data_IF_368523788430
#
_entry.id   IF_368523788430
#
_cell.length_a   1.000
_cell.length_b   1.000
_cell.length_c   1.000
_cell.angle_alpha   90.00
_cell.angle_beta   90.00
_cell.angle_gamma   90.00
#
_symmetry.space_group_name_H-M   'P 1'
#
loop_
_entity.id
_entity.type
_entity.pdbx_description
1 polymer ?
#
# COMPACT_ATOMS: atom_id res chain seq x y z
N UNK A 1 -15.99 -16.84 -47.40
CA UNK A 1 -16.53 -15.33 -48.68
C UNK A 1 -17.78 -14.88 -48.25
N UNK A 2 -17.58 -13.77 -48.22
CA UNK A 2 -18.93 -12.50 -47.86
C UNK A 2 -20.01 -12.39 -46.69
N UNK A 3 -19.47 -11.85 -45.80
CA UNK A 3 -20.42 -10.45 -45.49
C UNK A 3 -22.22 -10.66 -45.18
N UNK A 4 -22.42 -10.35 -43.61
CA UNK A 4 -22.83 -8.82 -43.22
C UNK A 4 -24.04 -8.41 -43.10
N UNK A 5 -24.85 -8.75 -42.68
CA UNK A 5 -25.44 -7.75 -42.18
C UNK A 5 -26.65 -7.89 -40.58
N UNK A 6 -26.54 -7.07 -39.61
CA UNK A 6 -27.24 -5.84 -39.69
C UNK A 6 -28.81 -5.56 -39.67
N UNK A 7 -29.84 -5.95 -38.50
CA UNK A 7 -30.87 -5.41 -38.20
C UNK A 7 -30.95 -5.26 -36.87
N UNK A 8 -30.92 -4.29 -36.21
CA UNK A 8 -31.62 -3.04 -35.22
C UNK A 8 -33.07 -3.55 -34.91
N UNK A 9 -33.49 -2.63 -33.76
CA UNK A 9 -35.30 -2.65 -33.19
C UNK A 9 -35.32 -3.38 -32.38
N UNK A 10 -35.24 -2.81 -30.95
CA UNK A 10 -36.05 -2.85 -29.74
C UNK A 10 -35.65 -2.41 -28.57
N UNK A 11 -35.55 -1.12 -28.30
CA UNK A 11 -35.95 -0.06 -27.97
C UNK A 11 -37.46 -1.00 -26.65
N UNK A 12 -37.44 -0.84 -24.96
CA UNK A 12 -38.33 -0.32 -24.79
C UNK A 12 -38.02 -0.31 -23.01
N UNK A 13 -38.15 0.55 -22.25
CA UNK A 13 -38.61 1.09 -21.04
C UNK A 13 -37.59 0.20 -19.95
N UNK A 14 -36.98 1.09 -19.04
CA UNK A 14 -36.59 1.39 -17.83
C UNK A 14 -36.96 2.85 -17.40
N UNK A 15 -37.80 3.06 -17.36
CA UNK A 15 -38.12 4.70 -16.86
C UNK A 15 -37.19 5.35 -15.39
N UNK A 16 -36.79 6.16 -16.07
CA UNK A 16 -35.68 7.03 -15.11
C UNK A 16 -36.97 8.01 -14.10
N UNK A 17 -37.00 7.62 -12.82
CA UNK A 17 -37.41 8.51 -11.74
C UNK A 17 -36.85 9.13 -11.33
N UNK A 18 -36.91 10.49 -11.81
CA UNK A 18 -35.56 11.47 -11.22
C UNK A 18 -37.11 12.45 -10.69
N UNK A 19 -37.44 12.25 -9.53
CA UNK A 19 -38.56 13.31 -8.72
C UNK A 19 -37.72 14.67 -8.50
N UNK A 20 -38.75 15.54 -9.79
CA UNK A 20 -38.20 16.79 -9.07
C UNK A 20 -38.69 17.23 -8.15
N UNK A 21 -37.98 18.21 -7.59
CA UNK A 21 -38.36 18.64 -5.93
C UNK A 21 -37.87 19.92 -6.28
N UNK A 22 -39.23 20.86 -7.12
CA UNK A 22 -39.17 22.03 -6.52
C UNK A 22 -38.70 22.66 -5.31
N UNK A 23 -37.46 23.41 -5.60
CA UNK A 23 -37.11 24.38 -4.32
C UNK A 23 -38.12 25.46 -4.43
N UNK A 24 -38.66 25.63 -3.63
CA UNK A 24 -39.42 26.66 -3.11
C UNK A 24 -38.31 28.00 -2.39
N UNK A 25 -38.47 29.06 -2.80
CA UNK A 25 -37.64 30.42 -2.77
C UNK A 25 -38.24 31.04 -1.33
N UNK A 26 -37.67 30.45 -0.39
CA UNK A 26 -37.48 30.80 1.39
C UNK A 26 -36.12 31.75 1.46
N UNK A 27 -36.35 33.51 1.33
CA UNK A 27 -35.30 34.41 1.21
C UNK A 27 -35.14 34.13 2.68
N UNK A 28 -33.95 33.40 3.15
CA UNK A 28 -32.83 33.26 4.42
C UNK A 28 -32.01 34.45 4.21
N UNK A 29 -31.68 35.39 5.21
CA UNK A 29 -30.87 36.24 5.83
C UNK A 29 -29.63 35.71 5.62
N UNK A 30 -28.58 36.69 4.69
CA UNK A 30 -27.18 36.35 4.60
C UNK A 30 -26.46 36.93 5.91
N UNK A 31 -26.30 35.98 6.71
CA UNK A 31 -25.37 36.34 7.76
C UNK A 31 -24.32 35.21 7.31
N UNK A 32 -23.20 36.59 6.81
CA UNK A 32 -21.64 36.02 6.71
C UNK A 32 -21.12 35.53 7.91
N UNK A 33 -21.01 34.13 7.89
CA UNK A 33 -20.25 33.56 8.74
C UNK A 33 -18.60 33.88 8.61
N UNK A 34 -17.95 34.18 9.39
CA UNK A 34 -16.44 34.68 9.04
C UNK A 34 -15.61 33.64 8.58
N UNK A 35 -14.99 34.09 7.68
CA UNK A 35 -13.90 33.14 6.42
C UNK A 35 -13.45 31.91 7.52
N UNK A 36 -13.55 30.83 7.33
CA UNK A 36 -13.04 29.95 8.06
C UNK A 36 -11.58 29.90 6.67
N UNK A 37 -10.39 30.37 7.49
CA UNK A 37 -8.98 30.03 7.00
C UNK A 37 -9.48 28.10 6.31
N UNK A 38 -9.34 28.75 5.08
CA UNK A 38 -9.51 26.89 4.14
C UNK A 38 -8.08 26.65 3.96
N UNK A 39 -7.90 25.71 5.28
CA UNK A 39 -7.19 24.66 5.23
C UNK A 39 -6.57 23.91 4.32
N UNK A 40 -5.35 24.19 3.35
CA UNK A 40 -5.13 23.77 2.22
C UNK A 40 -5.11 22.06 2.35
N UNK A 41 -6.05 21.30 1.76
CA UNK A 41 -6.02 19.64 1.84
C UNK A 41 -5.04 19.53 1.01
N UNK A 42 -3.98 19.15 1.29
CA UNK A 42 -3.00 19.16 0.51
C UNK A 42 -3.49 17.35 0.42
N UNK A 43 -3.05 16.73 -0.88
CA UNK A 43 -3.19 15.26 -1.03
C UNK A 43 -2.30 14.25 -0.65
N UNK A 44 -2.62 13.84 -0.08
CA UNK A 44 -1.29 12.89 0.79
C UNK A 44 -0.77 12.42 -0.72
N UNK A 45 0.88 12.95 -0.94
CA UNK A 45 1.33 11.61 -1.93
C UNK A 45 2.34 10.14 -1.48
N UNK A 46 2.30 9.58 -2.15
CA UNK A 46 3.12 8.30 -1.33
C UNK A 46 4.97 8.88 -1.60
N UNK A 47 5.70 8.78 -0.73
CA UNK A 47 7.04 8.99 -0.65
C UNK A 47 7.55 8.13 -1.46
N UNK A 48 8.76 8.02 -2.43
CA UNK A 48 9.34 6.88 -2.74
C UNK A 48 9.92 6.00 -1.91
N UNK A 49 10.32 6.66 -0.65
CA UNK A 49 10.47 5.62 0.66
C UNK A 49 8.83 4.41 0.53
N UNK A 50 7.76 5.24 0.77
CA UNK A 50 6.74 5.08 1.21
C UNK A 50 6.03 3.51 0.59
N UNK A 51 6.44 4.09 -1.52
CA UNK A 51 6.06 3.07 -2.44
C UNK A 51 6.92 1.98 -2.21
N UNK A 52 8.29 1.82 -1.91
CA UNK A 52 9.15 0.86 -1.79
C UNK A 52 8.97 -0.02 -0.42
N UNK A 53 8.20 0.59 0.62
CA UNK A 53 7.44 -0.39 1.57
C UNK A 53 6.59 -1.30 1.14
N UNK A 54 5.84 -0.49 0.21
CA UNK A 54 4.69 -1.16 0.33
C UNK A 54 4.85 -2.39 -1.49
N UNK A 55 5.72 -1.97 -1.62
CA UNK A 55 6.46 -2.83 -3.18
C UNK A 55 6.92 -4.26 -1.93
N UNK A 56 7.86 -4.32 -0.84
CA UNK A 56 8.56 -5.09 -0.33
C UNK A 56 7.08 -5.86 0.22
N UNK A 57 6.39 -5.23 1.20
CA UNK A 57 5.01 -6.34 1.63
C UNK A 57 4.41 -6.89 0.45
N UNK A 58 3.96 -6.67 -0.36
CA UNK A 58 3.46 -7.64 -1.90
C UNK A 58 4.44 -8.51 -1.86
N UNK A 59 5.49 -8.19 -2.35
CA UNK A 59 6.87 -8.96 -2.89
C UNK A 59 6.51 -10.42 -1.20
N UNK A 60 6.86 -9.67 -0.02
CA UNK A 60 6.67 -10.55 1.27
C UNK A 60 5.53 -11.50 1.10
N UNK A 61 4.16 -11.09 0.89
CA UNK A 61 3.03 -11.70 0.69
C UNK A 61 3.06 -12.70 -0.38
N UNK A 62 3.60 -12.39 -1.18
CA UNK A 62 3.97 -13.53 -2.24
C UNK A 62 4.86 -14.43 -2.14
N UNK A 63 5.81 -14.33 -1.86
CA UNK A 63 6.67 -15.25 -0.84
C UNK A 63 6.35 -16.39 0.22
N UNK A 64 5.45 -15.40 1.17
CA UNK A 64 4.28 -15.88 2.16
C UNK A 64 3.48 -17.16 1.85
N UNK A 65 3.16 -16.99 0.68
CA UNK A 65 2.20 -17.90 -0.10
C UNK A 65 3.23 -18.93 -0.56
N UNK A 66 4.10 -18.60 -1.32
CA UNK A 66 5.05 -19.71 -1.79
C UNK A 66 5.75 -20.90 -0.58
N UNK A 67 5.87 -20.21 0.44
CA UNK A 67 6.55 -20.97 1.84
C UNK A 67 5.74 -21.86 2.28
N UNK A 68 4.23 -21.30 2.15
CA UNK A 68 2.98 -22.20 2.68
C UNK A 68 2.76 -23.28 2.16
N UNK A 69 2.86 -23.29 0.73
CA UNK A 69 2.26 -23.85 -0.54
C UNK A 69 3.83 -25.27 -0.78
N UNK A 70 4.75 -24.68 -0.02
CA UNK A 70 5.85 -25.64 -0.44
C UNK A 70 6.77 -25.57 -1.54
N UNK A 71 6.10 -24.32 -2.43
CA UNK A 71 6.72 -23.74 -3.75
C UNK A 71 8.25 -23.29 -3.59
N UNK A 72 9.19 -23.16 -4.61
CA UNK A 72 10.33 -22.67 -4.99
C UNK A 72 10.20 -20.85 -4.29
N UNK A 73 11.00 -20.72 -3.38
CA UNK A 73 11.67 -19.53 -2.93
C UNK A 73 12.14 -18.48 -3.89
N UNK A 74 12.61 -18.61 -4.50
CA UNK A 74 13.70 -17.77 -5.76
C UNK A 74 14.77 -17.46 -5.12
N UNK A 75 14.84 -16.14 -5.95
CA UNK A 75 16.08 -15.54 -5.38
C UNK A 75 15.89 -14.00 -4.91
N UNK A 76 16.68 -13.38 -3.73
CA UNK A 76 16.23 -12.34 -3.23
C UNK A 76 16.26 -10.92 -4.09
N UNK A 77 15.08 -10.05 -4.12
CA UNK A 77 14.71 -9.56 -4.93
C UNK A 77 15.52 -8.00 -4.41
N UNK A 78 16.33 -8.34 -5.39
CA UNK A 78 17.61 -6.80 -5.29
C UNK A 78 17.42 -5.38 -5.05
N UNK A 79 15.46 -4.80 -5.54
CA UNK A 79 15.43 -3.84 -5.70
C UNK A 79 15.15 -3.53 -3.51
N UNK A 80 15.10 -4.51 -3.29
CA UNK A 80 14.87 -4.38 -1.60
C UNK A 80 16.17 -3.35 -1.31
N UNK A 81 17.11 -3.72 -1.70
CA UNK A 81 17.95 -2.64 -1.34
C UNK A 81 18.80 -1.19 -1.44
N UNK A 82 16.98 -0.84 -2.76
CA UNK A 82 16.80 0.43 -2.21
C UNK A 82 16.47 1.19 -1.15
N UNK A 83 16.15 0.47 -0.03
CA UNK A 83 15.83 1.21 0.96
C UNK A 83 17.24 2.06 1.66
N UNK A 84 17.97 1.79 0.79
CA UNK A 84 19.59 2.67 1.43
C UNK A 84 19.46 3.66 0.32
N UNK A 85 18.90 4.58 -0.28
CA UNK A 85 18.47 5.59 -1.49
C UNK A 85 17.40 6.25 -1.83
N UNK A 86 15.95 5.65 -1.13
CA UNK A 86 15.20 5.95 -1.99
C UNK A 86 14.82 7.29 -1.29
N UNK A 87 13.89 8.42 -1.71
CA UNK A 87 14.13 9.41 -0.64
C UNK A 87 12.86 8.85 0.34
N UNK A 88 13.44 9.98 1.40
CA UNK A 88 12.52 9.99 1.93
C UNK A 88 11.48 10.92 2.53
N UNK A 89 10.12 10.88 2.72
CA UNK A 89 9.22 11.58 3.07
C UNK A 89 9.97 13.38 3.62
N UNK A 90 10.79 12.54 4.63
CA UNK A 90 11.90 13.89 5.89
C UNK A 90 12.63 13.60 5.59
N UNK A 91 14.09 13.96 5.53
CA UNK A 91 15.33 13.69 5.06
C UNK A 91 15.61 13.34 6.65
N UNK A 92 15.19 14.14 7.31
CA UNK A 92 15.89 13.59 8.62
C UNK A 92 15.43 12.20 9.73
N UNK A 93 14.74 11.72 8.97
CA UNK A 93 14.39 10.18 9.04
C UNK A 93 15.52 9.51 9.01
N UNK A 94 16.30 9.85 8.06
CA UNK A 94 17.90 9.01 7.45
C UNK A 94 18.84 9.02 8.39
N UNK A 95 18.05 8.78 9.91
CA UNK A 95 18.99 8.94 11.11
C UNK A 95 19.96 7.76 11.42
N UNK A 96 20.52 6.96 12.21
CA UNK A 96 21.10 6.05 12.31
C UNK A 96 20.48 4.84 12.77
N UNK A 97 19.09 5.11 13.83
CA UNK A 97 18.56 4.08 13.46
C UNK A 97 18.01 3.63 12.77
N UNK A 98 17.37 3.81 11.48
CA UNK A 98 16.65 3.63 10.56
C UNK A 98 17.93 2.95 9.38
N UNK A 99 19.49 4.12 9.78
CA UNK A 99 20.57 2.95 8.80
C UNK A 99 20.54 1.58 9.89
N UNK A 100 20.53 1.43 10.67
CA UNK A 100 20.68 0.14 11.55
C UNK A 100 19.23 -0.62 11.29
N UNK A 101 18.30 -0.26 11.28
CA UNK A 101 17.18 -1.07 11.49
C UNK A 101 17.22 -1.60 10.07
N UNK A 102 17.60 -0.61 8.42
CA UNK A 102 17.41 -1.15 7.39
C UNK A 102 18.87 -1.97 6.97
N UNK A 103 19.41 -1.99 7.69
CA UNK A 103 20.87 -3.42 7.67
C UNK A 103 20.18 -4.58 8.35
N UNK A 104 19.77 -4.85 9.25
CA UNK A 104 18.93 -5.58 10.20
C UNK A 104 17.38 -6.25 9.10
N UNK A 105 17.07 -5.40 8.30
CA UNK A 105 16.15 -6.07 7.32
C UNK A 105 16.67 -7.03 6.48
N UNK A 106 17.21 -5.77 5.89
CA UNK A 106 18.08 -6.59 4.42
C UNK A 106 18.55 -7.88 4.71
N UNK A 107 19.20 -7.65 5.79
CA UNK A 107 20.34 -9.08 6.70
C UNK A 107 18.89 -10.24 6.76
N UNK A 108 17.89 -10.07 7.58
CA UNK A 108 16.58 -10.84 7.87
C UNK A 108 16.04 -11.28 6.60
N UNK A 109 15.90 -10.16 5.37
CA UNK A 109 14.99 -10.95 4.25
C UNK A 109 16.16 -11.55 3.45
N UNK A 110 17.47 -11.42 3.35
CA UNK A 110 18.48 -12.55 2.66
C UNK A 110 18.42 -13.81 3.50
N UNK A 111 18.58 -13.94 4.16
CA UNK A 111 18.12 -15.03 5.11
C UNK A 111 17.49 -16.24 4.37
N UNK A 112 16.09 -15.58 4.22
CA UNK A 112 15.05 -16.27 4.12
C UNK A 112 15.63 -17.48 2.33
N UNK A 113 16.34 -16.47 1.48
CA UNK A 113 17.05 -16.84 0.25
C UNK A 113 18.32 -17.93 0.77
N UNK A 114 19.37 -17.93 2.01
CA UNK A 114 19.95 -18.52 1.97
C UNK A 114 19.65 -19.85 2.81
N UNK A 115 18.77 -19.88 3.99
CA UNK A 115 18.67 -21.03 4.54
C UNK A 115 16.74 -21.09 4.32
N UNK A 116 16.80 -21.68 2.87
CA UNK A 116 15.63 -22.19 2.55
C UNK A 116 14.88 -23.61 3.22
N UNK A 117 15.53 -24.40 3.98
CA UNK A 117 15.23 -25.44 4.76
C UNK A 117 14.42 -24.73 6.00
N UNK A 118 15.07 -23.95 7.02
CA UNK A 118 13.91 -23.12 7.66
C UNK A 118 13.59 -21.70 7.16
N UNK A 119 12.86 -21.67 5.78
CA UNK A 119 12.58 -20.66 5.38
C UNK A 119 11.19 -20.02 6.21
N UNK A 120 10.58 -20.84 7.28
CA UNK A 120 9.10 -20.21 7.63
C UNK A 120 9.61 -19.56 8.66
N UNK A 121 10.51 -20.09 9.64
CA UNK A 121 11.34 -19.59 10.68
C UNK A 121 12.28 -18.05 9.90
N UNK A 122 12.96 -18.06 9.09
CA UNK A 122 13.71 -16.77 8.76
C UNK A 122 12.40 -15.79 8.00
N UNK A 123 11.72 -16.33 7.59
CA UNK A 123 10.48 -15.42 7.00
C UNK A 123 10.12 -14.77 8.01
N UNK A 124 9.25 -15.11 9.56
CA UNK A 124 8.77 -14.56 10.56
C UNK A 124 9.68 -13.52 11.20
N UNK A 125 11.24 -13.89 10.97
CA UNK A 125 12.35 -12.93 11.56
C UNK A 125 12.28 -11.50 10.56
N UNK A 126 12.20 -12.00 9.12
CA UNK A 126 11.98 -10.83 8.51
C UNK A 126 10.94 -9.92 8.64
N UNK A 127 9.50 -10.87 8.74
CA UNK A 127 8.27 -9.67 9.34
C UNK A 127 8.58 -9.14 10.75
N UNK A 128 9.28 -9.47 11.94
CA UNK A 128 9.66 -8.80 12.98
C UNK A 128 10.76 -7.86 13.03
N UNK A 129 11.31 -8.04 11.40
CA UNK A 129 12.31 -6.79 11.51
C UNK A 129 11.71 -5.44 10.70
N UNK A 130 10.69 -5.64 10.19
CA UNK A 130 10.21 -4.66 9.79
C UNK A 130 9.08 -3.96 10.53
N UNK A 131 8.41 -4.77 11.64
CA UNK A 131 7.74 -4.26 13.14
C UNK A 131 8.51 -3.76 13.88
N UNK A 132 10.15 -4.00 14.46
CA UNK A 132 11.03 -3.24 14.82
C UNK A 132 11.19 -1.84 14.66
N UNK A 133 11.72 -1.60 13.54
CA UNK A 133 11.35 -0.28 12.32
C UNK A 133 10.09 0.31 12.40
N UNK A 134 9.03 -0.28 12.09
CA UNK A 134 7.49 0.68 12.70
C UNK A 134 7.05 0.63 13.75
N UNK A 135 7.41 0.00 14.51
CA UNK A 135 7.35 0.16 16.32
C UNK A 135 7.68 1.67 16.57
N UNK A 136 8.66 2.44 16.11
CA UNK A 136 10.10 2.97 16.90
C UNK A 136 9.41 4.61 16.34
N UNK A 137 9.54 3.96 14.33
CA UNK A 137 9.94 5.45 14.12
C UNK A 137 9.15 6.52 12.86
N UNK A 138 8.37 4.56 12.02
CA UNK A 138 7.19 5.12 11.11
C UNK A 138 6.26 4.64 11.25
N UNK A 139 5.13 5.07 12.25
CA UNK A 139 3.69 4.54 12.33
C UNK A 139 3.46 3.53 11.72
N UNK A 140 3.87 2.96 10.29
CA UNK A 140 3.40 2.19 9.08
C UNK A 140 1.84 1.23 9.73
N UNK A 141 1.69 0.87 8.69
CA UNK A 141 0.34 -0.71 8.99
C UNK A 141 0.73 -1.64 9.54
N UNK A 142 1.33 -1.43 10.85
CA UNK A 142 1.82 -2.85 12.33
C UNK A 142 0.01 -3.81 11.77
N UNK A 143 -0.68 -3.44 12.34
CA UNK A 143 -1.55 -4.65 12.39
C UNK A 143 -1.35 -5.48 11.26
N UNK A 144 -1.56 -4.57 10.06
CA UNK A 144 -1.35 -5.22 8.12
C UNK A 144 0.02 -6.29 8.37
N UNK A 145 1.64 -5.72 8.73
CA UNK A 145 2.90 -6.65 9.05
C UNK A 145 2.32 -7.48 9.85
N UNK A 146 1.49 -7.35 10.70
CA UNK A 146 1.50 -8.79 12.13
C UNK A 146 0.82 -9.55 11.30
N UNK A 147 -0.02 -9.46 10.37
CA UNK A 147 -0.85 -10.53 9.31
C UNK A 147 0.01 -11.49 8.44
N UNK A 148 1.79 -11.28 7.97
CA UNK A 148 2.30 -11.32 7.53
C UNK A 148 2.58 -12.80 8.51
N UNK A 149 3.11 -13.40 9.63
CA UNK A 149 3.09 -13.95 10.12
C UNK A 149 2.82 -15.34 9.53
N UNK A 150 3.90 -16.64 9.19
CA UNK A 150 3.06 -18.11 9.14
C UNK A 150 3.19 -18.43 10.67
N UNK A 151 1.97 -19.08 10.76
CA UNK A 151 2.15 -20.01 12.02
C UNK A 151 2.05 -21.49 11.47
#
# INVERSE_FOLDING_TARGET
MKKAFLVLSAVLFLAVSCKDKEADKETVKKEQAPAKEEKEFKMYEMSQMAALMEQMYVDNMRLRQRIIDGDTIGDFPKHFLKIYMAPMTDETDRDDFFKEHADKFIEAQQRIYIDTVHAKERFNEGVTSCLACHESKCGGPIPRIKKLYIK
#
